data_IF_883825002996
#
_entry.id   IF_883825002996
#
_cell.length_a   1.000
_cell.length_b   1.000
_cell.length_c   1.000
_cell.angle_alpha   90.00
_cell.angle_beta   90.00
_cell.angle_gamma   90.00
#
_symmetry.space_group_name_H-M   'P 1'
#
loop_
_entity.id
_entity.type
_entity.pdbx_description
1 polymer ?
#
# COMPACT_ATOMS: atom_id res chain seq x y z
N UNK A 1 -6.92 0.00 -8.92
CA UNK A 1 -7.12 0.84 -8.49
C UNK A 1 -7.18 2.43 -7.68
N UNK A 2 -6.02 2.60 -7.05
CA UNK A 2 -5.50 3.96 -6.72
C UNK A 2 -4.63 3.95 -7.45
N UNK A 3 -4.01 3.78 -8.03
CA UNK A 3 -3.27 4.20 -9.19
C UNK A 3 -4.05 5.22 -10.40
N UNK A 4 -5.25 4.64 -10.78
CA UNK A 4 -6.05 4.97 -11.54
C UNK A 4 -6.63 6.15 -10.89
N UNK A 5 -7.07 6.15 -9.43
CA UNK A 5 -7.64 7.63 -9.01
C UNK A 5 -6.49 8.64 -8.88
N UNK A 6 -5.33 8.27 -8.92
CA UNK A 6 -4.22 9.23 -8.97
C UNK A 6 -3.91 9.83 -9.96
N UNK A 7 -3.84 8.69 -11.56
CA UNK A 7 -3.99 9.31 -12.98
C UNK A 7 -5.35 10.09 -12.98
N UNK A 8 -6.18 9.80 -12.44
CA UNK A 8 -7.41 11.04 -12.99
C UNK A 8 -6.94 11.97 -11.95
N UNK A 9 -6.39 12.55 -10.76
CA UNK A 9 -6.24 13.27 -10.11
C UNK A 9 -5.01 14.55 -11.21
N UNK A 10 -4.58 13.61 -12.31
CA UNK A 10 -3.51 14.48 -13.49
C UNK A 10 -2.22 14.65 -12.24
N UNK A 11 -2.04 14.31 -11.48
CA UNK A 11 -0.71 14.39 -10.94
C UNK A 11 0.32 13.72 -11.46
N UNK A 12 1.89 13.90 -11.45
CA UNK A 12 2.90 13.00 -12.28
C UNK A 12 2.83 11.89 -10.54
N UNK A 13 3.27 10.97 -10.89
CA UNK A 13 3.68 9.99 -9.76
C UNK A 13 4.14 8.39 -10.31
N UNK A 14 5.07 7.94 -10.10
CA UNK A 14 5.44 6.92 -9.75
C UNK A 14 5.04 5.08 -8.83
N UNK A 15 5.00 3.91 -9.71
CA UNK A 15 4.33 2.82 -9.19
C UNK A 15 5.38 2.63 -8.61
N UNK A 16 5.59 1.60 -7.07
CA UNK A 16 6.05 1.03 -6.58
C UNK A 16 5.96 -0.50 -5.76
N UNK A 17 6.22 -1.61 -6.13
CA UNK A 17 6.31 -2.76 -5.32
C UNK A 17 7.10 -3.35 -4.80
N UNK A 18 6.70 -3.35 -3.53
CA UNK A 18 7.44 -3.89 -2.56
C UNK A 18 7.99 -5.94 -2.71
N UNK A 19 8.58 -6.26 -3.11
CA UNK A 19 8.69 -7.41 -2.88
C UNK A 19 8.73 -8.17 -1.76
N UNK A 20 7.93 -8.91 -1.16
CA UNK A 20 7.83 -9.70 -0.09
C UNK A 20 8.40 -10.93 -0.31
N UNK A 21 8.53 -11.70 -1.27
CA UNK A 21 9.13 -13.04 -1.67
C UNK A 21 8.25 -14.26 -1.46
N UNK A 22 7.03 -14.02 -0.48
CA UNK A 22 5.94 -14.82 -0.13
C UNK A 22 4.94 -14.37 -0.85
N UNK A 23 4.89 -14.00 -1.93
CA UNK A 23 3.74 -13.69 -2.90
C UNK A 23 3.08 -14.62 -3.79
N UNK A 24 2.03 -14.93 -3.62
CA UNK A 24 1.84 -16.03 -5.18
C UNK A 24 2.45 -15.63 -6.26
N UNK A 25 2.31 -16.70 -6.97
CA UNK A 25 3.50 -16.34 -8.44
C UNK A 25 2.12 -15.41 -9.14
N UNK A 26 0.84 -16.16 -9.32
CA UNK A 26 -0.18 -15.23 -9.95
C UNK A 26 -0.06 -13.55 -9.27
N UNK A 27 0.30 -13.31 -8.41
CA UNK A 27 0.32 -12.16 -8.07
C UNK A 27 1.83 -11.41 -8.57
N UNK A 28 3.04 -12.00 -8.86
CA UNK A 28 3.75 -11.60 -9.37
C UNK A 28 3.63 -11.67 -10.78
N UNK A 29 3.28 -12.65 -11.41
CA UNK A 29 2.79 -12.03 -13.18
C UNK A 29 2.21 -10.73 -12.95
N UNK A 30 0.86 -10.93 -12.27
CA UNK A 30 -0.24 -9.68 -12.43
C UNK A 30 1.23 -7.88 -11.97
N UNK A 31 1.66 -8.07 -11.35
CA UNK A 31 2.08 -6.87 -10.77
C UNK A 31 3.01 -6.55 -12.49
N UNK A 32 3.92 -7.43 -12.58
CA UNK A 32 4.79 -7.67 -14.10
C UNK A 32 4.03 -7.04 -15.22
N UNK A 33 3.08 -7.07 -15.07
CA UNK A 33 2.01 -7.30 -16.74
C UNK A 33 1.61 -6.06 -16.22
N UNK A 34 0.88 -5.16 -15.34
CA UNK A 34 0.60 -3.59 -14.52
C UNK A 34 1.62 -3.13 -14.92
N UNK A 35 2.94 -3.58 -14.51
CA UNK A 35 3.96 -2.38 -14.53
C UNK A 35 4.54 -2.46 -16.07
N UNK A 36 4.57 -3.15 -16.67
CA UNK A 36 4.60 -2.91 -18.35
C UNK A 36 3.45 -2.27 -19.25
N UNK A 37 2.26 -2.45 -18.80
CA UNK A 37 1.26 -1.55 -19.36
C UNK A 37 1.47 0.22 -18.45
N UNK A 38 2.15 0.12 -17.49
CA UNK A 38 2.17 1.49 -16.99
C UNK A 38 3.60 2.61 -17.40
N UNK A 39 4.52 1.57 -17.61
CA UNK A 39 5.82 1.83 -18.64
C UNK A 39 5.63 1.96 -19.90
N UNK A 40 4.37 1.61 -20.62
CA UNK A 40 4.39 1.70 -22.21
C UNK A 40 3.63 3.03 -22.09
N UNK A 41 3.22 3.65 -21.00
CA UNK A 41 1.82 4.65 -20.97
C UNK A 41 2.79 5.90 -20.40
N UNK A 42 4.31 5.37 -19.92
CA UNK A 42 5.39 6.41 -19.68
C UNK A 42 5.03 6.83 -18.07
N UNK A 43 4.78 6.19 -17.30
CA UNK A 43 4.76 6.10 -15.74
C UNK A 43 5.89 4.99 -15.06
N UNK A 44 6.79 5.71 -14.13
CA UNK A 44 8.09 5.03 -14.33
C UNK A 44 7.19 4.08 -12.87
N UNK A 45 7.86 2.64 -12.74
CA UNK A 45 7.59 1.53 -12.05
C UNK A 45 9.09 1.16 -11.68
N UNK A 46 8.90 0.98 -10.14
CA UNK A 46 9.94 0.33 -9.24
C UNK A 46 9.64 -0.99 -8.47
N UNK A 47 10.56 -1.88 -8.73
CA UNK A 47 10.28 -3.00 -7.77
C UNK A 47 11.58 -3.08 -6.73
N UNK A 48 11.28 -2.93 -5.37
CA UNK A 48 12.03 -2.89 -4.47
C UNK A 48 12.19 -4.19 -3.67
N UNK A 49 13.49 -4.19 -3.68
CA UNK A 49 13.66 -5.75 -2.90
C UNK A 49 14.25 -5.09 -1.07
N UNK A 50 13.59 -5.78 -0.36
CA UNK A 50 14.09 -5.89 0.81
C UNK A 50 15.40 -6.12 1.06
N UNK A 51 15.91 -5.26 2.30
CA UNK A 51 17.24 -5.17 2.73
C UNK A 51 17.28 -5.48 4.04
N UNK A 52 18.14 -6.07 4.80
CA UNK A 52 18.11 -6.23 6.01
C UNK A 52 19.24 -6.38 6.25
N UNK A 53 19.95 -5.27 7.17
CA UNK A 53 21.87 -5.68 7.90
C UNK A 53 22.39 -5.10 6.96
N UNK A 54 22.44 -4.37 5.72
CA UNK A 54 22.85 -4.17 4.69
C UNK A 54 22.99 -5.26 3.65
N UNK A 55 22.22 -5.91 3.53
CA UNK A 55 21.94 -7.19 2.51
C UNK A 55 20.50 -7.28 2.08
N UNK A 56 20.56 -7.87 0.65
CA UNK A 56 19.27 -8.16 0.30
C UNK A 56 18.71 -9.74 1.14
N UNK A 57 17.15 -9.76 1.25
CA UNK A 57 16.74 -10.65 1.79
C UNK A 57 15.68 -11.19 1.52
N UNK A 58 15.24 -12.45 1.67
CA UNK A 58 13.85 -12.73 1.60
C UNK A 58 13.06 -13.10 2.90
N UNK A 59 11.89 -13.49 2.83
CA UNK A 59 11.37 -14.40 3.68
C UNK A 59 11.58 -15.31 4.63
N UNK A 60 12.36 -15.92 3.40
CA UNK A 60 12.62 -17.58 3.67
C UNK A 60 14.00 -17.32 4.50
N UNK A 61 14.83 -16.30 4.44
CA UNK A 61 16.22 -16.16 4.67
C UNK A 61 16.35 -15.20 6.65
N UNK A 62 15.02 -14.42 6.43
CA UNK A 62 14.52 -13.55 7.17
C UNK A 62 14.58 -14.45 8.81
N UNK A 63 13.76 -15.59 8.66
CA UNK A 63 13.15 -16.16 9.28
C UNK A 63 14.25 -16.46 10.48
N UNK A 64 15.33 -17.69 9.58
CA UNK A 64 16.68 -18.02 10.71
C UNK A 64 17.35 -16.60 11.46
N UNK A 65 17.26 -15.60 10.64
CA UNK A 65 17.97 -14.14 10.98
C UNK A 65 17.15 -13.84 12.32
N UNK A 66 16.37 -14.12 12.55
CA UNK A 66 15.57 -13.83 13.24
C UNK A 66 14.81 -14.71 14.51
N UNK A 67 15.61 -16.06 14.24
CA UNK A 67 15.04 -17.14 15.05
C UNK A 67 13.82 -17.93 15.25
N UNK A 68 12.48 -16.94 14.68
CA UNK A 68 11.15 -17.45 14.75
C UNK A 68 10.51 -16.85 13.02
N UNK A 69 9.50 -17.56 13.09
CA UNK A 69 8.57 -17.03 12.00
C UNK A 69 7.55 -15.93 12.62
N UNK A 70 7.24 -15.15 11.49
CA UNK A 70 6.88 -14.31 11.79
C UNK A 70 4.99 -14.19 12.37
N UNK A 71 5.09 -14.08 13.85
CA UNK A 71 3.59 -14.00 14.32
C UNK A 71 2.34 -12.86 13.93
N UNK A 72 1.30 -12.59 14.70
CA UNK A 72 0.67 -11.56 14.69
C UNK A 72 0.82 -10.53 15.58
N UNK A 73 1.88 -10.82 16.49
CA UNK A 73 2.27 -9.87 17.28
C UNK A 73 3.72 -9.52 17.15
N UNK A 74 4.77 -10.24 16.67
CA UNK A 74 5.86 -10.02 16.08
C UNK A 74 5.89 -9.71 14.65
N UNK A 75 5.79 -8.37 13.94
CA UNK A 75 5.63 -8.21 12.17
C UNK A 75 6.70 -8.20 11.87
N UNK A 76 7.98 -8.30 12.33
CA UNK A 76 9.06 -7.70 11.70
C UNK A 76 8.89 -7.75 9.80
N UNK A 77 8.50 -9.12 9.40
CA UNK A 77 7.98 -9.31 7.87
C UNK A 77 7.28 -7.64 7.43
N UNK A 78 6.68 -7.27 8.03
CA UNK A 78 6.12 -6.14 7.74
C UNK A 78 6.93 -4.69 7.47
N UNK A 79 7.51 -4.92 8.81
CA UNK A 79 9.08 -3.85 8.79
C UNK A 79 10.02 -3.80 8.20
N UNK A 80 10.26 -5.03 7.74
CA UNK A 80 11.58 -5.24 6.85
C UNK A 80 11.01 -5.05 5.15
N UNK A 81 10.34 -6.17 4.55
CA UNK A 81 9.72 -6.69 3.25
C UNK A 81 8.78 -5.16 2.77
N UNK A 82 7.83 -4.49 3.78
CA UNK A 82 6.71 -3.85 3.36
C UNK A 82 7.09 -2.23 3.59
N UNK A 83 7.64 -1.66 5.09
CA UNK A 83 7.58 -0.93 5.20
C UNK A 83 8.82 -0.15 5.24
N UNK A 84 9.78 -0.80 5.14
CA UNK A 84 11.68 -0.02 5.32
C UNK A 84 11.60 0.99 3.79
N UNK A 85 10.85 0.93 2.75
CA UNK A 85 10.59 1.56 1.55
C UNK A 85 10.08 2.83 1.50
N UNK A 86 10.19 4.35 0.76
CA UNK A 86 9.66 4.98 0.66
C UNK A 86 9.24 6.50 1.73
N UNK A 87 10.97 6.23 2.46
CA UNK A 87 11.19 7.71 3.37
C UNK A 87 11.09 9.02 2.77
N UNK A 88 10.75 9.56 3.42
CA UNK A 88 10.22 11.26 3.08
C UNK A 88 9.86 11.49 2.02
N UNK A 89 9.11 10.50 1.32
CA UNK A 89 8.26 11.04 -0.07
C UNK A 89 6.45 11.04 0.85
N UNK A 90 5.84 11.80 -0.19
CA UNK A 90 4.34 11.62 -0.37
C UNK A 90 4.01 9.65 -0.92
N UNK A 91 3.30 9.12 -0.02
CA UNK A 91 2.83 8.05 -0.66
C UNK A 91 1.55 7.49 -0.74
N UNK A 92 0.58 7.17 -1.64
CA UNK A 92 -0.54 7.20 -2.10
C UNK A 92 -0.93 5.36 -1.48
N UNK A 93 -2.00 5.15 -0.72
CA UNK A 93 -1.89 3.46 -0.28
C UNK A 93 -3.66 3.01 -0.42
N UNK A 94 -3.98 1.81 -0.47
CA UNK A 94 -5.27 1.37 -0.70
C UNK A 94 -5.79 0.83 0.55
N UNK A 95 -5.64 1.85 1.52
CA UNK A 95 -5.95 1.22 2.98
C UNK A 95 -7.61 1.67 3.27
N UNK A 96 -8.07 0.80 3.67
CA UNK A 96 -9.44 1.13 4.31
C UNK A 96 -9.84 0.89 5.22
N UNK A 97 -10.74 1.37 5.69
CA UNK A 97 -11.55 1.15 7.82
C UNK A 97 -12.03 -0.06 7.37
N UNK A 98 -12.78 -0.47 6.53
CA UNK A 98 -13.54 -1.70 6.53
C UNK A 98 -12.58 -3.36 6.63
N UNK A 99 -11.20 -2.83 6.35
CA UNK A 99 -10.56 -4.02 6.32
C UNK A 99 -10.29 -4.67 7.53
N UNK A 100 -10.45 -3.84 8.30
CA UNK A 100 -10.30 -3.86 10.34
C UNK A 100 -10.46 -2.82 11.05
N UNK A 101 -11.11 -2.90 12.71
CA UNK A 101 -11.15 -2.08 13.33
C UNK A 101 -9.73 -1.46 13.74
N UNK A 102 -8.68 -2.17 13.58
CA UNK A 102 -7.33 -1.52 14.18
C UNK A 102 -7.15 0.04 13.35
N UNK A 103 -7.73 -0.76 11.42
CA UNK A 103 -7.54 0.42 10.72
C UNK A 103 -8.51 1.43 11.06
N UNK A 104 -9.62 1.23 10.84
CA UNK A 104 -10.43 2.08 11.18
C UNK A 104 -9.59 3.40 12.61
N UNK A 105 -9.76 2.75 13.51
CA UNK A 105 -9.26 3.63 14.96
C UNK A 105 -7.86 4.38 14.47
N UNK A 106 -6.86 3.93 13.62
CA UNK A 106 -5.31 4.43 13.25
C UNK A 106 -4.98 4.74 12.28
N UNK A 107 -5.94 4.75 10.95
CA UNK A 107 -6.09 5.57 9.65
C UNK A 107 -6.70 6.69 9.24
N UNK A 108 -6.47 7.70 8.51
CA UNK A 108 -7.10 9.04 8.32
C UNK A 108 -6.89 9.00 6.99
N UNK A 109 -7.84 9.54 6.21
CA UNK A 109 -7.36 10.18 4.86
C UNK A 109 -5.67 11.20 4.64
N UNK A 110 -5.64 12.02 5.37
CA UNK A 110 -4.16 12.33 5.58
C UNK A 110 -3.34 11.69 6.68
N UNK A 111 -2.11 10.98 6.51
CA UNK A 111 -1.75 11.04 7.71
C UNK A 111 0.43 11.37 7.39
N UNK A 112 0.81 11.61 8.37
CA UNK A 112 2.47 11.64 8.47
C UNK A 112 2.87 11.17 9.73
N UNK A 113 3.59 9.88 9.57
CA UNK A 113 4.52 9.06 9.88
C UNK A 113 6.10 9.66 10.17
N UNK A 114 6.36 10.19 11.45
CA UNK A 114 7.56 10.60 11.96
C UNK A 114 7.73 9.36 12.86
N UNK A 115 9.33 9.84 12.78
CA UNK A 115 10.45 8.76 13.82
C UNK A 115 9.61 8.93 15.21
N UNK A 116 8.73 10.18 15.62
CA UNK A 116 8.59 11.14 16.79
C UNK A 116 7.01 10.65 17.03
N UNK A 117 6.43 9.40 17.74
CA UNK A 117 5.22 9.82 18.17
C UNK A 117 4.19 11.05 18.50
N UNK A 118 5.10 11.47 18.76
CA UNK A 118 4.52 12.86 18.98
C UNK A 118 4.20 13.90 17.83
N UNK A 119 4.34 13.68 16.98
CA UNK A 119 4.80 14.58 15.72
C UNK A 119 4.07 13.49 14.87
N UNK A 120 3.39 12.08 15.25
CA UNK A 120 2.32 11.67 14.25
C UNK A 120 1.05 12.58 13.94
N UNK A 121 0.65 12.82 12.75
CA UNK A 121 -0.35 13.83 12.11
C UNK A 121 -1.14 12.78 11.70
N UNK A 122 -2.90 12.53 12.00
CA UNK A 122 -3.79 12.25 11.35
C UNK A 122 -4.76 12.90 11.06
N UNK A 123 -5.06 13.05 9.76
CA UNK A 123 -6.78 13.72 9.44
C UNK A 123 -7.30 13.25 8.99
N UNK A 124 -8.36 12.73 9.48
CA UNK A 124 -10.08 12.15 8.53
C UNK A 124 -10.65 12.95 7.49
N UNK A 125 -10.54 14.31 7.82
CA UNK A 125 -11.35 15.20 6.54
C UNK A 125 -9.98 15.40 5.87
N UNK A 126 -11.03 16.16 4.80
CA UNK A 126 -10.28 16.62 3.57
C UNK A 126 -10.51 18.32 3.52
N UNK A 127 -10.92 18.95 4.38
CA UNK A 127 -11.16 20.48 4.45
C UNK A 127 -9.80 21.67 4.56
N UNK A 128 -10.27 22.67 3.85
CA UNK A 128 -8.67 23.26 3.05
C UNK A 128 -7.81 23.69 4.58
N UNK A 129 -8.41 23.16 5.66
CA UNK A 129 -7.23 24.37 6.76
C UNK A 129 -6.64 23.16 7.48
N UNK A 130 -7.26 21.58 7.40
CA UNK A 130 -5.99 20.46 7.61
C UNK A 130 -5.28 19.93 6.87
N UNK A 131 -6.12 20.63 4.98
CA UNK A 131 -4.98 20.36 4.27
C UNK A 131 -3.69 21.13 4.08
N UNK A 132 -4.16 22.51 4.30
CA UNK A 132 -2.96 23.67 4.51
C UNK A 132 -2.24 23.20 5.78
N UNK A 133 -2.04 22.40 7.07
CA UNK A 133 -2.28 22.08 8.56
C UNK A 133 -1.00 20.53 8.07
N UNK A 134 -1.38 19.85 6.90
CA UNK A 134 -1.03 19.02 6.16
C UNK A 134 0.32 19.52 5.75
N UNK A 135 0.56 20.31 4.41
CA UNK A 135 1.18 20.95 3.66
C UNK A 135 2.11 21.76 4.18
N UNK A 136 1.79 22.51 5.67
CA UNK A 136 2.84 23.22 6.46
C UNK A 136 3.60 22.63 6.99
N UNK A 137 3.70 21.65 7.24
CA UNK A 137 3.96 20.84 8.40
C UNK A 137 5.38 19.88 7.25
N UNK A 138 6.83 20.95 7.86
CA UNK A 138 8.36 20.38 7.14
C UNK A 138 8.58 19.30 7.88
N UNK A 139 7.60 18.40 8.43
CA UNK A 139 8.27 17.33 9.05
C UNK A 139 9.15 16.43 8.11
N UNK A 140 10.30 15.81 8.48
CA UNK A 140 10.62 14.99 7.80
C UNK A 140 9.62 13.46 8.64
N UNK A 141 9.78 12.22 7.17
CA UNK A 141 9.23 10.79 7.49
C UNK A 141 7.94 10.85 5.80
N UNK A 142 7.26 10.31 6.41
CA UNK A 142 6.27 9.47 5.08
C UNK A 142 5.57 9.96 5.28
N UNK A 143 4.58 10.70 4.19
CA UNK A 143 3.44 11.74 4.02
C UNK A 143 2.13 10.84 3.42
N UNK A 144 1.26 10.34 3.83
CA UNK A 144 0.26 8.86 3.42
C UNK A 144 -0.73 9.73 3.00
N UNK A 145 -1.45 9.74 1.80
CA UNK A 145 -2.36 9.34 1.26
C UNK A 145 -3.56 8.45 1.04
N UNK A 146 -4.62 8.29 2.03
CA UNK A 146 -5.62 6.84 1.33
C UNK A 146 -6.59 7.75 1.18
N UNK A 147 -7.04 7.70 -0.19
CA UNK A 147 -8.08 8.33 -1.50
C UNK A 147 -9.53 7.58 -1.30
N UNK A 148 -9.14 6.25 -0.89
CA UNK A 148 -10.78 5.28 -0.69
C UNK A 148 -10.60 4.59 1.04
N UNK A 149 -10.13 5.87 1.97
CA UNK A 149 -9.39 5.04 3.13
C UNK A 149 -11.94 4.37 3.74
N UNK A 150 -12.53 5.65 3.45
CA UNK A 150 -13.62 5.19 4.14
C UNK A 150 -14.45 4.24 2.97
N UNK A 151 -13.88 3.84 1.81
CA UNK A 151 -14.41 2.71 1.11
C UNK A 151 -15.30 1.32 1.80
N UNK A 152 -16.63 0.67 1.57
CA UNK A 152 -16.73 -0.20 1.44
C UNK A 152 -16.34 -1.65 0.48
N UNK A 153 -16.30 -2.87 0.66
CA UNK A 153 -15.88 -3.72 -0.07
C UNK A 153 -16.73 -3.39 -1.72
N UNK A 154 -18.07 -2.97 -1.37
CA UNK A 154 -19.07 -2.92 -2.12
C UNK A 154 -18.79 -1.50 -3.24
N UNK A 155 -18.13 -0.41 -2.47
CA UNK A 155 -17.63 0.78 -3.42
C UNK A 155 -16.87 0.45 -4.43
N UNK A 156 -15.85 -0.92 -3.45
CA UNK A 156 -14.56 -0.99 -4.73
C UNK A 156 -14.96 -1.97 -5.55
N UNK A 157 -15.70 -2.87 -5.25
CA UNK A 157 -15.86 -3.84 -6.54
C UNK A 157 -16.99 -3.04 -7.73
N UNK A 158 -17.99 -2.22 -7.22
CA UNK A 158 -18.64 -1.15 -8.07
C UNK A 158 -17.17 -0.19 -8.83
N UNK A 159 -16.80 0.35 -7.98
CA UNK A 159 -16.06 1.17 -9.12
C UNK A 159 -15.18 0.38 -10.00
N UNK A 160 -14.63 -1.18 -9.64
CA UNK A 160 -13.59 -1.83 -10.63
C UNK A 160 -14.26 -2.32 -11.47
N UNK A 161 -15.41 -2.23 -11.58
CA UNK A 161 -16.74 -3.00 -12.64
C UNK A 161 -16.83 -1.52 -13.16
N UNK A 162 -17.39 -0.44 -13.04
CA UNK A 162 -17.88 0.59 -13.43
C UNK A 162 -16.47 1.51 -14.69
N UNK A 163 -15.67 0.96 -13.90
CA UNK A 163 -14.09 1.80 -15.09
C UNK A 163 -13.60 0.35 -15.69
N UNK A 164 -13.82 -0.60 -15.71
CA UNK A 164 -13.66 -1.90 -16.17
C UNK A 164 -11.80 -2.30 -15.96
N UNK A 165 -11.82 -1.82 -14.77
CA UNK A 165 -10.14 -2.02 -14.28
C UNK A 165 -9.39 -3.56 -14.47
N UNK A 166 -8.24 -3.77 -14.82
CA UNK A 166 -7.98 -5.20 -14.59
C UNK A 166 -7.84 -5.77 -13.20
N UNK A 167 -8.14 -6.91 -13.20
CA UNK A 167 -8.05 -8.02 -11.71
C UNK A 167 -7.09 -8.74 -11.93
N UNK A 168 -6.46 -9.01 -10.46
CA UNK A 168 -5.70 -10.19 -10.27
C UNK A 168 -6.50 -11.23 -10.41
N UNK A 169 -6.02 -12.45 -11.04
CA UNK A 169 -6.60 -13.41 -11.21
C UNK A 169 -7.33 -14.45 -10.07
N UNK A 170 -6.64 -13.91 -9.08
CA UNK A 170 -6.62 -14.98 -7.74
C UNK A 170 -8.29 -14.64 -7.60
N UNK A 171 -8.48 -13.23 -7.64
CA UNK A 171 -10.17 -12.78 -7.49
C UNK A 171 -10.97 -13.21 -8.38
N UNK A 172 -10.81 -13.73 -9.03
CA UNK A 172 -11.66 -14.50 -10.11
C UNK A 172 -11.93 -15.88 -9.49
N UNK A 173 -11.03 -16.54 -9.24
CA UNK A 173 -10.87 -18.02 -8.53
C UNK A 173 -11.78 -18.49 -7.33
N UNK A 174 -11.50 -17.36 -6.52
CA UNK A 174 -12.11 -17.63 -4.91
C UNK A 174 -13.93 -17.31 -5.06
N UNK A 175 -14.41 -17.07 -6.15
CA UNK A 175 -15.70 -17.12 -6.04
C UNK A 175 -16.78 -18.06 -5.84
N UNK A 176 -15.57 -19.74 -5.87
CA UNK A 176 -16.26 -20.33 -5.73
C UNK A 176 -16.12 -21.33 -4.56
N UNK A 177 -15.52 -20.52 -3.28
CA UNK A 177 -15.09 -20.33 -2.12
C UNK A 177 -15.76 -19.89 -1.22
N UNK A 178 -16.88 -20.28 -0.36
CA UNK A 178 -17.54 -19.40 0.50
C UNK A 178 -16.21 -19.49 1.62
N UNK A 179 -15.51 -18.06 1.61
CA UNK A 179 -14.16 -17.90 2.68
C UNK A 179 -14.65 -16.41 2.74
N UNK A 180 -15.17 -16.15 4.04
CA UNK A 180 -15.95 -14.97 5.17
C UNK A 180 -14.51 -13.82 5.39
N UNK A 181 -13.27 -14.09 4.39
CA UNK A 181 -12.44 -13.29 5.07
C UNK A 181 -10.98 -13.41 3.61
N UNK A 182 -11.07 -12.33 2.68
CA UNK A 182 -10.84 -11.70 2.00
C UNK A 182 -9.78 -10.65 2.52
N UNK A 183 -8.35 -10.88 2.31
CA UNK A 183 -7.59 -9.81 2.64
C UNK A 183 -6.89 -9.37 1.13
N UNK A 184 -6.76 -7.77 0.59
CA UNK A 184 -6.16 -7.34 0.26
C UNK A 184 -4.92 -7.19 0.18
N UNK A 185 -3.82 -7.57 -0.51
CA UNK A 185 -2.68 -7.31 -0.63
C UNK A 185 -2.20 -5.51 -1.30
N UNK A 186 -2.19 -4.50 -1.00
CA UNK A 186 -2.23 -3.03 -1.01
C UNK A 186 -0.59 -2.89 -1.91
N UNK A 187 -0.98 -2.39 -3.34
CA UNK A 187 0.16 -2.18 -3.91
C UNK A 187 0.67 -0.86 -3.17
N UNK A 188 1.66 -0.55 -2.68
CA UNK A 188 2.16 1.15 -2.25
C UNK A 188 2.57 1.82 -3.54
N UNK A 189 1.64 2.72 -3.90
CA UNK A 189 2.21 3.85 -5.00
C UNK A 189 2.96 5.31 -4.25
N UNK A 190 4.08 5.40 -4.71
CA UNK A 190 4.87 6.81 -4.35
C UNK A 190 4.70 7.53 -5.14
N UNK A 191 4.67 9.01 -4.97
CA UNK A 191 4.57 10.26 -5.66
C UNK A 191 5.98 10.85 -4.91
#
# INVERSE_FOLDING_TARGET
MCQEIVRRAGIPYEVQHNLTTADAPQTIYYVRETFRKLEEQGVPCKVNYPVYKGGRVTMWTLIPMKKFPPTRLQRYCCQVLKEATCRDRFITTGVRWAESVKRKNNRGVYENFTSDPQKKIILNNDNDDDRRLFESCALKGKRICNPIVDWTDRDVWEYIRSERLPMNPLYTSIRNVKTKRKKFIGIVYGL
#
